data_IF_406261780385
#
_entry.id   IF_406261780385
#
_cell.length_a   1.000
_cell.length_b   1.000
_cell.length_c   1.000
_cell.angle_alpha   90.00
_cell.angle_beta   90.00
_cell.angle_gamma   90.00
#
_symmetry.space_group_name_H-M   'P 1'
#
loop_
_entity.id
_entity.type
_entity.pdbx_description
1 polymer ?
#
# COMPACT_ATOMS: atom_id res chain seq x y z
N UNK A 1 -24.64 -2.30 0.02
CA UNK A 1 -23.41 -2.31 -0.61
C UNK A 1 -22.37 -2.48 0.43
N UNK A 2 -21.95 -3.89 1.16
CA UNK A 2 -20.88 -3.43 2.19
C UNK A 2 -19.88 -2.90 1.34
N UNK A 3 -18.90 -1.81 2.00
CA UNK A 3 -17.35 -1.47 1.50
C UNK A 3 -16.85 -2.59 2.98
N UNK A 4 -15.90 -3.35 2.43
CA UNK A 4 -15.42 -4.28 3.53
C UNK A 4 -14.38 -3.24 3.84
N UNK A 5 -14.33 -2.74 5.05
CA UNK A 5 -13.31 -2.25 5.80
C UNK A 5 -12.27 -2.70 6.28
N UNK A 6 -10.60 -2.60 6.19
CA UNK A 6 -9.77 -3.12 5.78
C UNK A 6 -9.30 -3.99 7.52
N UNK A 7 -8.45 -5.21 6.98
CA UNK A 7 -8.55 -5.69 8.34
C UNK A 7 -7.96 -5.14 9.27
N UNK A 8 -8.19 -4.82 10.68
CA UNK A 8 -7.29 -4.75 11.95
C UNK A 8 -6.56 -5.08 12.57
N UNK A 9 -4.99 -4.57 12.61
CA UNK A 9 -3.82 -5.39 13.33
C UNK A 9 -3.40 -4.27 14.51
N UNK A 10 -2.96 -5.04 15.59
CA UNK A 10 -2.81 -4.22 17.09
C UNK A 10 -0.88 -4.70 16.87
N UNK A 11 0.12 -3.80 16.83
CA UNK A 11 1.27 -3.83 17.76
C UNK A 11 1.06 -3.03 18.91
N UNK A 12 1.89 -1.71 18.70
CA UNK A 12 1.74 -0.80 19.79
C UNK A 12 0.90 0.28 19.57
N UNK A 13 0.46 0.21 17.92
CA UNK A 13 -1.02 1.10 17.68
C UNK A 13 -1.75 -0.19 17.02
N UNK A 14 -2.61 0.65 16.98
CA UNK A 14 -3.95 0.06 15.73
C UNK A 14 -3.75 0.38 14.82
N UNK A 15 -3.58 -0.17 13.61
CA UNK A 15 -3.49 -0.11 12.15
C UNK A 15 -4.20 -1.24 11.36
N UNK A 16 -4.78 -0.50 10.16
CA UNK A 16 -5.23 -1.54 8.86
C UNK A 16 -4.46 -1.61 8.11
N UNK A 17 -4.12 -2.72 7.66
CA UNK A 17 -2.93 -3.83 6.32
C UNK A 17 -3.74 -4.38 5.80
N UNK A 18 -3.23 -4.28 4.63
CA UNK A 18 -3.48 -5.25 3.60
C UNK A 18 -2.74 -5.88 2.87
N UNK A 19 -2.75 -7.03 2.24
CA UNK A 19 -1.28 -7.92 1.56
C UNK A 19 -1.60 -7.54 0.12
N UNK A 20 -0.24 -6.41 -0.20
CA UNK A 20 0.18 -6.37 -1.50
C UNK A 20 0.24 -7.60 -2.57
N UNK A 21 -0.57 -8.39 -3.47
CA UNK A 21 -0.67 -9.21 -4.29
C UNK A 21 0.08 -8.43 -5.47
N UNK A 22 -0.27 -7.27 -6.09
CA UNK A 22 0.71 -6.95 -7.25
C UNK A 22 0.38 -5.25 -7.14
N UNK A 23 1.61 -4.45 -8.03
CA UNK A 23 1.47 -3.38 -7.84
C UNK A 23 1.64 -2.74 -9.60
N UNK A 24 0.74 -2.00 -9.80
CA UNK A 24 0.51 -1.67 -11.26
C UNK A 24 1.13 -0.28 -11.65
N UNK A 25 2.42 -0.03 -11.67
CA UNK A 25 3.01 1.82 -12.02
C UNK A 25 2.35 2.36 -12.95
N UNK A 26 1.78 3.54 -12.32
CA UNK A 26 1.34 4.70 -13.35
C UNK A 26 2.17 5.12 -14.71
N UNK A 27 2.28 5.39 -15.62
CA UNK A 27 2.81 6.00 -16.40
C UNK A 27 3.26 6.97 -16.35
N UNK A 28 4.35 7.69 -16.84
CA UNK A 28 4.51 9.07 -16.58
C UNK A 28 3.30 10.17 -17.85
N UNK A 29 2.78 11.02 -16.72
CA UNK A 29 1.36 11.64 -17.44
C UNK A 29 2.43 12.94 -18.50
N UNK A 30 3.55 13.15 -18.42
CA UNK A 30 4.34 14.13 -18.90
C UNK A 30 5.08 13.42 -20.18
N UNK A 31 4.90 12.63 -21.37
CA UNK A 31 5.02 12.47 -21.94
C UNK A 31 6.50 13.09 -23.03
N UNK A 32 6.20 14.56 -22.66
CA UNK A 32 7.60 15.76 -23.19
C UNK A 32 8.88 15.13 -22.52
N UNK A 33 9.36 14.08 -21.63
CA UNK A 33 10.11 13.85 -20.73
C UNK A 33 10.84 14.83 -20.01
N UNK A 34 10.24 16.17 -19.71
CA UNK A 34 10.56 17.05 -18.74
C UNK A 34 10.39 16.59 -17.36
N UNK A 35 9.49 16.01 -17.08
CA UNK A 35 9.26 15.64 -15.96
C UNK A 35 10.29 14.86 -15.03
N UNK A 36 11.02 14.98 -14.32
CA UNK A 36 12.63 14.22 -13.64
C UNK A 36 11.73 13.56 -12.00
N UNK A 37 10.52 13.30 -12.17
CA UNK A 37 10.24 12.18 -10.89
C UNK A 37 10.09 11.03 -11.44
N UNK A 38 10.67 10.39 -10.37
CA UNK A 38 11.15 8.66 -10.11
C UNK A 38 9.71 7.65 -10.25
N UNK A 39 8.92 8.02 -10.13
CA UNK A 39 7.25 7.61 -10.01
C UNK A 39 6.24 8.54 -9.98
N UNK A 40 5.42 8.58 -10.87
CA UNK A 40 3.56 8.57 -10.32
C UNK A 40 2.79 8.43 -9.67
N UNK A 41 2.85 7.56 -8.91
CA UNK A 41 2.04 6.50 -8.38
C UNK A 41 2.02 5.59 -8.90
N UNK A 42 1.10 4.36 -8.48
CA UNK A 42 0.93 3.36 -8.46
C UNK A 42 -0.84 2.67 -8.42
N UNK A 43 -1.17 1.41 -8.54
CA UNK A 43 -2.47 0.99 -8.69
C UNK A 43 -2.18 -0.57 -7.75
N UNK A 44 -2.40 -0.67 -6.53
CA UNK A 44 -1.97 -1.69 -5.73
C UNK A 44 -3.27 -2.45 -5.64
N UNK A 45 -2.77 -3.93 -6.06
CA UNK A 45 -3.93 -4.79 -6.21
C UNK A 45 -3.76 -5.28 -4.96
N UNK A 46 -4.34 -5.50 -4.41
CA UNK A 46 -3.98 -6.74 -2.85
C UNK A 46 -4.44 -8.12 -3.19
N UNK A 47 -3.84 -8.96 -2.64
CA UNK A 47 -3.67 -10.04 -2.36
C UNK A 47 -5.32 -10.92 -2.50
N UNK A 48 -5.68 -10.47 -1.32
CA UNK A 48 -6.95 -11.07 -1.10
C UNK A 48 -8.41 -10.11 -1.87
N UNK A 49 -9.06 -10.87 -3.18
CA UNK A 49 -9.83 -10.32 -4.19
C UNK A 49 -11.24 -9.89 -3.58
N UNK A 50 -11.40 -9.90 -1.84
CA UNK A 50 -12.20 -9.00 -1.50
C UNK A 50 -12.49 -8.05 -1.39
N UNK A 51 -10.86 -7.54 -1.54
CA UNK A 51 -11.01 -5.92 -1.56
C UNK A 51 -10.46 -5.69 -2.94
N UNK A 52 -11.27 -4.65 -3.46
CA UNK A 52 -10.95 -3.71 -4.49
C UNK A 52 -9.50 -2.96 -4.70
N UNK A 53 -8.65 -3.03 -5.88
CA UNK A 53 -7.74 -2.05 -6.12
C UNK A 53 -7.25 -0.68 -5.86
N UNK A 54 -6.47 -0.38 -5.59
CA UNK A 54 -6.80 1.36 -4.96
C UNK A 54 -5.46 1.71 -5.26
N UNK A 55 -5.68 3.03 -5.76
CA UNK A 55 -4.22 4.11 -6.31
C UNK A 55 -3.59 4.53 -4.60
N UNK A 56 -2.31 4.51 -5.06
CA UNK A 56 -1.29 5.33 -3.95
C UNK A 56 -0.57 6.56 -4.97
N UNK A 57 -0.19 7.65 -4.58
CA UNK A 57 0.43 8.91 -4.52
C UNK A 57 1.82 8.48 -5.21
N UNK A 58 2.69 9.02 -5.89
CA UNK A 58 3.88 8.96 -6.38
C UNK A 58 5.00 8.95 -5.08
N UNK A 59 4.35 10.07 -4.47
CA UNK A 59 5.20 10.21 -2.37
C UNK A 59 5.26 8.49 -2.21
N UNK A 60 4.12 8.23 -1.85
CA UNK A 60 4.38 6.98 -1.55
C UNK A 60 5.16 5.67 -1.80
N UNK A 61 5.26 5.38 -3.45
CA UNK A 61 5.88 4.84 -4.17
C UNK A 61 7.32 5.01 -4.12
N UNK A 62 7.69 6.29 -3.88
CA UNK A 62 9.23 7.13 -3.99
C UNK A 62 9.49 6.72 -2.88
N UNK A 63 9.15 6.81 -1.33
CA UNK A 63 9.47 7.07 -0.09
C UNK A 63 9.60 5.40 0.74
N UNK A 64 8.22 4.92 0.37
CA UNK A 64 8.18 3.42 0.27
C UNK A 64 9.05 1.99 -0.07
N UNK A 65 9.18 2.20 -1.53
CA UNK A 65 9.15 1.09 -2.58
C UNK A 65 8.63 0.12 -2.68
N UNK A 66 7.09 -0.53 -2.26
CA UNK A 66 6.67 -1.36 -1.73
C UNK A 66 6.78 -2.25 -2.53
N UNK A 67 6.55 -3.77 -2.48
CA UNK A 67 6.71 -4.50 -3.72
C UNK A 67 5.33 -5.55 -3.01
N UNK A 68 5.85 -6.48 -4.02
CA UNK A 68 4.27 -7.45 -4.09
C UNK A 68 4.40 -8.75 -3.04
N UNK A 69 3.96 -9.17 -2.26
CA UNK A 69 4.01 -9.95 -1.28
C UNK A 69 4.01 -9.25 0.68
N UNK A 70 4.32 -7.68 0.59
CA UNK A 70 4.59 -6.76 1.02
C UNK A 70 3.33 -6.34 1.96
N UNK A 71 3.30 -5.62 3.02
CA UNK A 71 1.86 -4.98 3.40
C UNK A 71 1.67 -3.42 3.43
N UNK A 72 0.46 -2.95 2.65
CA UNK A 72 0.11 -1.50 3.02
C UNK A 72 -0.45 -1.57 4.02
N UNK A 73 0.28 -0.77 4.47
CA UNK A 73 0.19 -0.08 6.58
C UNK A 73 -0.77 1.35 6.42
N UNK A 74 -1.98 1.58 7.10
CA UNK A 74 -2.45 2.90 7.33
C UNK A 74 -2.77 3.02 8.76
N UNK A 75 -2.36 3.99 8.89
CA UNK A 75 -2.64 3.97 10.56
C UNK A 75 -4.39 5.07 10.91
N UNK A 76 -4.27 5.15 12.31
CA UNK A 76 -5.59 5.81 12.47
C UNK A 76 -5.89 7.10 12.17
N UNK A 77 -4.45 7.68 12.01
CA UNK A 77 -4.21 9.33 12.01
C UNK A 77 -3.97 9.62 10.04
N UNK A 78 -4.58 8.11 9.66
CA UNK A 78 -4.19 8.96 8.00
C UNK A 78 -2.90 8.76 7.18
N UNK A 79 -1.52 8.33 8.18
CA UNK A 79 -0.84 7.93 8.04
C UNK A 79 -0.57 6.95 7.27
N UNK A 80 0.16 6.49 5.95
CA UNK A 80 0.22 5.31 4.97
C UNK A 80 1.68 5.46 5.36
N UNK A 81 1.80 3.71 5.29
CA UNK A 81 3.19 2.73 5.23
C UNK A 81 3.09 1.86 4.97
N UNK A 82 4.73 1.31 4.34
CA UNK A 82 4.83 -0.21 3.55
C UNK A 82 5.30 -0.82 4.49
N UNK A 83 5.54 -2.13 5.08
CA UNK A 83 5.98 -3.33 5.53
C UNK A 83 6.46 -4.63 4.97
N UNK A 84 7.20 -5.00 4.88
CA UNK A 84 7.36 -6.05 4.73
C UNK A 84 6.76 -7.58 4.75
N UNK A 85 6.46 -8.56 4.51
CA UNK A 85 5.73 -9.32 5.29
C UNK A 85 6.24 -10.50 6.51
N UNK A 86 7.48 -10.80 5.98
CA UNK A 86 8.05 -10.81 7.39
C UNK A 86 8.13 -9.98 8.45
N UNK A 87 8.39 -8.78 8.14
CA UNK A 87 8.72 -8.08 9.51
C UNK A 87 6.82 -7.54 10.17
N UNK A 88 6.01 -7.51 9.12
CA UNK A 88 4.58 -7.28 9.92
C UNK A 88 4.21 -8.72 9.83
N UNK A 89 4.30 -9.68 9.56
CA UNK A 89 3.31 -11.16 10.20
C UNK A 89 4.23 -11.05 11.74
N UNK A 90 5.95 -11.10 11.59
CA UNK A 90 6.64 -11.66 12.98
C UNK A 90 6.39 -10.30 13.75
N UNK A 91 5.46 -9.17 13.50
CA UNK A 91 5.77 -8.05 14.55
C UNK A 91 4.10 -7.53 15.04
N UNK A 92 2.71 -7.72 14.09
CA UNK A 92 1.76 -7.55 14.14
C UNK A 92 0.74 -8.94 14.32
N UNK A 93 0.31 -8.65 15.40
CA UNK A 93 -1.34 -9.28 15.60
C UNK A 93 -2.38 -9.00 15.30
N UNK A 94 -2.92 -10.18 13.96
CA UNK A 94 -4.46 -9.64 13.81
C UNK A 94 -5.15 -9.20 14.82
N UNK A 95 -6.22 -8.37 14.90
CA UNK A 95 -6.92 -8.06 15.59
C UNK A 95 -8.56 -9.10 15.22
#
# INVERSE_FOLDING_TARGET
MTEQEMPRYQCHKKVRALKIGSIEHKPNPDQSGKSGSSSYGAIIHPDDKKYAAFDVSAEYICKHRPMPGGYYVVYEDGYESYSPAEVFESGYSKL
#
